data_IF_606794839610
#
_entry.id   IF_606794839610
#
_cell.length_a   1.000
_cell.length_b   1.000
_cell.length_c   1.000
_cell.angle_alpha   90.00
_cell.angle_beta   90.00
_cell.angle_gamma   90.00
#
_symmetry.space_group_name_H-M   'P 1'
#
loop_
_entity.id
_entity.type
_entity.pdbx_description
1 polymer ?
#
# COMPACT_ATOMS: atom_id res chain seq x y z
N UNK A 1 -82.54 -44.04 -3.96
CA UNK A 1 -82.71 -43.64 -2.16
C UNK A 1 -81.24 -43.44 -1.31
N UNK A 2 -81.13 -41.90 -1.53
CA UNK A 2 -81.56 -41.12 -0.28
C UNK A 2 -80.92 -41.95 1.04
N UNK A 3 -80.43 -41.31 1.86
CA UNK A 3 -80.32 -39.53 2.32
C UNK A 3 -78.70 -39.48 2.77
N UNK A 4 -78.44 -38.25 2.50
CA UNK A 4 -77.78 -37.20 3.19
C UNK A 4 -77.71 -37.17 4.53
N UNK A 5 -76.61 -37.16 5.23
CA UNK A 5 -76.30 -37.22 6.40
C UNK A 5 -75.40 -36.04 7.12
N UNK A 6 -75.44 -34.37 7.27
CA UNK A 6 -74.49 -33.48 7.24
C UNK A 6 -74.43 -33.15 8.97
N UNK A 7 -72.84 -33.67 9.25
CA UNK A 7 -72.81 -33.44 10.21
C UNK A 7 -70.99 -32.12 10.13
N UNK A 8 -71.58 -30.75 10.79
CA UNK A 8 -70.34 -29.83 9.98
C UNK A 8 -69.37 -30.34 11.95
N UNK A 9 -68.18 -30.24 11.05
CA UNK A 9 -67.40 -30.21 12.09
C UNK A 9 -66.09 -29.24 11.46
N UNK A 10 -66.02 -28.13 11.51
CA UNK A 10 -64.99 -27.04 10.74
C UNK A 10 -63.38 -27.36 11.71
N UNK A 11 -62.66 -28.07 10.47
CA UNK A 11 -61.53 -28.40 10.73
C UNK A 11 -60.79 -26.66 9.79
N UNK A 12 -60.45 -25.77 10.27
CA UNK A 12 -59.56 -24.65 10.26
C UNK A 12 -58.34 -25.15 9.04
N UNK A 13 -58.31 -24.46 7.70
CA UNK A 13 -56.97 -24.67 7.17
C UNK A 13 -56.17 -24.26 8.06
N UNK A 14 -54.61 -25.03 8.42
CA UNK A 14 -53.69 -24.69 9.39
C UNK A 14 -52.81 -23.57 8.66
N UNK A 15 -53.12 -22.12 8.62
CA UNK A 15 -52.54 -21.21 8.46
C UNK A 15 -51.41 -21.36 8.99
N UNK A 16 -50.32 -21.70 8.52
CA UNK A 16 -48.77 -21.41 8.92
C UNK A 16 -48.48 -19.85 9.05
N UNK A 17 -49.19 -19.32 10.19
CA UNK A 17 -48.72 -17.81 10.39
C UNK A 17 -47.40 -18.20 10.51
N UNK A 18 -46.08 -17.05 9.42
CA UNK A 18 -45.30 -16.68 9.66
C UNK A 18 -44.65 -15.58 10.59
N UNK A 19 -45.05 -16.04 11.91
CA UNK A 19 -44.65 -15.22 12.86
C UNK A 19 -43.02 -15.14 12.13
N UNK A 20 -42.81 -14.05 11.89
CA UNK A 20 -41.27 -13.05 11.62
C UNK A 20 -41.00 -12.76 12.78
N UNK A 21 -40.59 -14.01 13.50
CA UNK A 21 -39.48 -13.74 14.76
C UNK A 21 -38.05 -12.91 13.86
N UNK A 22 -38.65 -11.60 14.56
CA UNK A 22 -37.63 -10.88 14.38
C UNK A 22 -36.29 -11.05 15.60
N UNK A 23 -36.02 -12.20 15.65
CA UNK A 23 -34.96 -12.21 16.15
C UNK A 23 -33.73 -11.24 15.65
N UNK A 24 -33.49 -10.14 16.55
CA UNK A 24 -32.46 -8.71 15.71
C UNK A 24 -31.03 -9.48 15.98
N UNK A 25 -30.93 -10.20 15.45
CA UNK A 25 -29.42 -10.50 15.14
C UNK A 25 -28.26 -9.83 15.55
N UNK A 26 -28.20 -9.14 16.53
CA UNK A 26 -26.89 -8.11 17.25
C UNK A 26 -25.98 -8.46 16.65
N UNK A 27 -25.30 -7.73 15.93
CA UNK A 27 -23.78 -7.52 14.78
C UNK A 27 -23.11 -7.88 16.28
N UNK A 28 -23.00 -8.81 16.51
CA UNK A 28 -21.39 -9.20 17.30
C UNK A 28 -20.51 -8.07 16.90
N UNK A 29 -20.25 -7.30 17.74
CA UNK A 29 -19.34 -6.10 18.24
C UNK A 29 -17.93 -7.05 17.64
N UNK A 30 -17.13 -6.32 16.44
CA UNK A 30 -15.81 -7.18 16.06
C UNK A 30 -14.78 -7.19 17.26
N UNK A 31 -14.07 -8.08 17.65
CA UNK A 31 -13.14 -7.72 18.78
C UNK A 31 -11.90 -7.37 18.16
N UNK A 32 -11.86 -6.25 17.26
CA UNK A 32 -10.70 -5.73 16.56
C UNK A 32 -12.10 -4.25 15.72
N UNK A 33 -11.34 -3.15 16.43
CA UNK A 33 -11.75 -2.00 15.35
C UNK A 33 -11.44 -1.96 14.59
N UNK A 34 -12.19 -1.13 13.24
CA UNK A 34 -11.73 -0.97 11.69
C UNK A 34 -10.48 -0.38 11.63
N UNK A 35 -9.77 0.79 13.01
CA UNK A 35 -8.67 1.47 12.40
C UNK A 35 -7.70 0.76 12.99
N UNK A 36 -7.60 -0.30 13.60
CA UNK A 36 -6.77 -1.34 14.35
C UNK A 36 -6.25 -2.39 13.01
N UNK A 37 -7.61 -2.93 12.11
CA UNK A 37 -7.26 -3.54 10.88
C UNK A 37 -6.65 -3.20 9.62
N UNK A 38 -7.21 -1.63 9.27
CA UNK A 38 -6.61 -0.91 8.49
C UNK A 38 -5.30 -0.50 8.78
N UNK A 39 -4.84 -0.43 10.36
CA UNK A 39 -3.39 -0.04 10.48
C UNK A 39 -2.48 -1.73 10.54
N UNK A 40 -2.72 -2.71 10.52
CA UNK A 40 -1.87 -3.58 10.32
C UNK A 40 -2.03 -4.06 8.93
N UNK A 41 -3.05 -3.68 8.03
CA UNK A 41 -3.21 -3.90 6.64
C UNK A 41 -1.93 -3.11 6.24
N UNK A 42 -2.13 -2.06 6.41
CA UNK A 42 -0.91 -0.62 6.17
C UNK A 42 0.38 -0.86 6.71
N UNK A 43 0.80 -1.29 7.88
CA UNK A 43 2.10 -2.15 8.13
C UNK A 43 2.55 -3.41 7.43
N UNK A 44 1.37 -4.12 6.92
CA UNK A 44 1.91 -5.25 5.97
C UNK A 44 2.06 -5.17 4.54
N UNK A 45 1.36 -3.82 4.31
CA UNK A 45 1.68 -3.62 2.80
C UNK A 45 2.95 -2.82 2.87
N UNK A 46 3.42 -2.33 3.54
CA UNK A 46 4.20 -1.49 3.93
C UNK A 46 5.78 -1.99 3.96
N UNK A 47 5.70 -3.82 4.99
CA UNK A 47 6.55 -4.63 4.96
C UNK A 47 6.58 -5.45 3.19
N UNK A 48 5.59 -5.80 2.85
CA UNK A 48 5.55 -6.65 1.36
C UNK A 48 6.17 -5.25 0.44
N UNK A 49 6.18 -4.33 0.19
CA UNK A 49 6.69 -3.46 -0.65
C UNK A 49 8.01 -3.18 -0.08
N UNK A 50 8.73 -3.42 1.04
CA UNK A 50 10.22 -3.36 1.51
C UNK A 50 10.96 -4.35 1.00
N UNK A 51 9.86 -5.78 1.04
CA UNK A 51 10.51 -6.94 0.39
C UNK A 51 10.49 -6.67 -1.07
N UNK A 52 9.32 -6.74 -1.84
CA UNK A 52 9.70 -6.64 -3.05
C UNK A 52 10.42 -5.80 -3.57
N UNK A 53 11.35 -4.47 -3.08
CA UNK A 53 12.40 -3.81 -3.66
C UNK A 53 13.68 -4.41 -3.28
N UNK A 54 13.67 -5.33 -2.28
CA UNK A 54 14.71 -5.73 -1.96
C UNK A 54 14.97 -7.24 -2.81
N UNK A 55 14.04 -7.92 -3.49
CA UNK A 55 13.88 -8.83 -4.01
C UNK A 55 14.38 -8.38 -5.63
N UNK A 56 14.10 -7.56 -6.31
CA UNK A 56 14.22 -6.68 -7.26
C UNK A 56 15.76 -6.53 -7.11
N UNK A 57 16.19 -6.25 -6.27
CA UNK A 57 17.81 -6.16 -6.11
C UNK A 57 18.54 -7.07 -6.34
N UNK A 58 18.19 -7.77 -5.30
CA UNK A 58 18.80 -9.37 -5.25
C UNK A 58 18.63 -9.85 -6.48
N UNK A 59 17.33 -9.61 -7.46
CA UNK A 59 17.74 -10.51 -9.06
C UNK A 59 18.49 -9.98 -10.01
N UNK A 60 18.59 -8.43 -10.04
CA UNK A 60 19.69 -7.88 -10.82
C UNK A 60 20.90 -8.32 -9.97
N UNK A 61 21.65 -8.33 -8.93
CA UNK A 61 22.74 -8.48 -8.48
C UNK A 61 23.12 -10.17 -9.31
N UNK A 62 22.00 -11.29 -9.03
CA UNK A 62 22.44 -12.25 -9.22
C UNK A 62 22.17 -12.39 -10.77
N UNK A 63 21.78 -11.83 -11.31
CA UNK A 63 21.93 -11.52 -13.41
C UNK A 63 23.05 -10.79 -13.90
N UNK A 64 23.64 -9.88 -12.89
CA UNK A 64 25.30 -9.61 -12.78
C UNK A 64 25.89 -10.21 -12.34
N UNK A 65 25.92 -11.38 -11.61
CA UNK A 65 26.81 -12.00 -11.00
C UNK A 65 27.00 -13.47 -12.04
N UNK A 66 25.75 -13.69 -12.67
CA UNK A 66 25.16 -15.05 -13.29
C UNK A 66 26.21 -14.43 -14.87
N UNK A 67 25.95 -13.24 -15.56
CA UNK A 67 26.54 -12.84 -16.81
C UNK A 67 27.55 -12.63 -16.70
N UNK A 68 28.16 -12.13 -15.72
CA UNK A 68 29.59 -12.19 -15.25
C UNK A 68 30.91 -13.89 -15.41
N UNK A 69 29.88 -14.32 -14.95
CA UNK A 69 30.40 -15.66 -14.98
C UNK A 69 30.62 -16.38 -16.13
N UNK A 70 29.22 -16.34 -17.01
CA UNK A 70 29.14 -16.82 -18.04
C UNK A 70 29.43 -16.22 -19.57
N UNK A 71 29.65 -15.22 -19.55
CA UNK A 71 30.57 -14.08 -20.19
C UNK A 71 30.94 -13.21 -19.66
N UNK A 72 32.04 -13.35 -19.23
CA UNK A 72 33.07 -12.68 -18.80
C UNK A 72 33.47 -11.38 -19.59
N UNK A 73 34.27 -10.27 -19.98
CA UNK A 73 34.93 -9.57 -20.25
C UNK A 73 35.83 -10.13 -21.47
N UNK A 74 35.74 -9.50 -22.52
CA UNK A 74 37.17 -10.02 -23.82
C UNK A 74 38.50 -9.42 -23.22
N UNK A 75 39.62 -10.10 -22.92
CA UNK A 75 40.73 -9.63 -23.08
C UNK A 75 41.63 -10.29 -24.56
N UNK A 76 41.48 -9.12 -24.80
CA UNK A 76 42.18 -8.97 -26.48
C UNK A 76 43.63 -8.82 -26.15
N UNK A 77 43.79 -8.06 -25.77
CA UNK A 77 45.31 -7.08 -26.03
C UNK A 77 46.82 -8.10 -25.89
N UNK A 78 46.72 -9.13 -25.33
CA UNK A 78 47.76 -10.39 -25.26
C UNK A 78 47.65 -11.38 -26.55
N UNK A 79 46.64 -11.74 -26.92
CA UNK A 79 46.28 -12.59 -28.00
C UNK A 79 47.02 -12.47 -29.18
N UNK A 80 47.52 -13.54 -29.75
CA UNK A 80 48.13 -13.73 -31.29
C UNK A 80 46.68 -13.43 -32.22
N UNK A 81 47.30 -12.76 -33.52
CA UNK A 81 46.33 -13.38 -34.61
C UNK A 81 45.95 -14.56 -34.69
N UNK A 82 46.28 -15.79 -34.76
CA UNK A 82 46.00 -17.12 -34.71
C UNK A 82 44.54 -17.29 -33.76
N UNK A 83 45.22 -16.93 -32.03
CA UNK A 83 43.98 -17.02 -31.16
C UNK A 83 42.83 -16.05 -31.57
N UNK A 84 43.37 -15.08 -31.68
CA UNK A 84 42.05 -13.98 -31.85
C UNK A 84 41.18 -14.86 -33.46
N UNK A 85 41.57 -15.00 -34.42
CA UNK A 85 41.10 -15.91 -35.41
C UNK A 85 39.87 -17.05 -34.74
N UNK A 86 40.70 -17.67 -33.87
CA UNK A 86 39.95 -19.08 -33.45
C UNK A 86 39.03 -18.90 -32.35
N UNK A 87 39.14 -17.69 -31.34
CA UNK A 87 37.94 -16.86 -30.99
C UNK A 87 36.97 -16.76 -31.08
N UNK A 88 37.03 -15.78 -32.50
CA UNK A 88 36.04 -15.29 -33.34
C UNK A 88 35.02 -16.70 -34.00
N UNK A 89 35.90 -17.35 -34.32
CA UNK A 89 35.14 -18.95 -34.67
C UNK A 89 34.57 -19.48 -33.30
N UNK A 90 34.86 -19.69 -32.05
CA UNK A 90 34.76 -19.82 -31.16
C UNK A 90 32.99 -19.21 -30.98
N UNK A 91 33.04 -18.08 -30.90
CA UNK A 91 32.13 -17.13 -30.39
C UNK A 91 31.28 -17.35 -31.27
N UNK A 92 31.15 -17.23 -32.57
CA UNK A 92 30.42 -17.38 -33.38
C UNK A 92 29.57 -18.49 -33.34
N UNK A 93 30.23 -19.59 -33.23
CA UNK A 93 29.50 -20.85 -32.94
C UNK A 93 28.82 -21.27 -30.93
N UNK A 94 29.07 -20.61 -30.68
CA UNK A 94 28.15 -19.99 -29.08
C UNK A 94 27.13 -19.18 -29.72
N UNK A 95 27.28 -17.95 -30.35
CA UNK A 95 26.21 -17.43 -30.67
C UNK A 95 24.84 -18.45 -31.19
N UNK A 96 25.27 -19.40 -32.36
CA UNK A 96 24.15 -20.12 -32.54
C UNK A 96 23.51 -21.19 -31.37
N UNK A 97 24.36 -21.53 -30.91
CA UNK A 97 24.01 -22.35 -29.39
C UNK A 97 23.22 -21.94 -28.28
N UNK A 98 23.67 -20.37 -28.22
CA UNK A 98 22.97 -19.76 -27.59
C UNK A 98 21.54 -18.97 -27.69
N UNK A 99 21.50 -18.41 -29.04
CA UNK A 99 20.01 -18.19 -30.14
C UNK A 99 19.25 -19.53 -29.71
N UNK A 100 19.83 -20.62 -29.78
CA UNK A 100 18.92 -21.70 -29.90
C UNK A 100 18.56 -21.72 -28.64
N UNK A 101 18.71 -21.78 -27.29
CA UNK A 101 18.75 -22.27 -25.96
C UNK A 101 17.62 -20.55 -25.53
N UNK A 102 17.52 -19.54 -26.08
CA UNK A 102 17.18 -18.61 -26.35
C UNK A 102 15.46 -18.84 -26.93
N UNK A 103 15.64 -19.17 -28.02
CA UNK A 103 14.17 -19.71 -28.63
C UNK A 103 13.51 -20.55 -27.97
N UNK A 104 14.34 -21.43 -27.34
CA UNK A 104 13.72 -22.58 -26.23
C UNK A 104 12.90 -21.97 -25.16
N UNK A 105 13.47 -21.11 -24.68
CA UNK A 105 12.78 -20.43 -23.39
C UNK A 105 12.15 -19.64 -23.85
N UNK A 106 11.83 -18.74 -24.43
CA UNK A 106 11.01 -17.73 -25.52
C UNK A 106 9.68 -18.24 -25.72
N UNK A 107 10.28 -19.82 -26.44
CA UNK A 107 8.91 -20.69 -26.25
C UNK A 107 8.02 -20.75 -25.47
N UNK A 108 8.64 -21.09 -24.30
CA UNK A 108 7.94 -21.82 -23.12
C UNK A 108 7.47 -20.65 -22.72
N UNK A 109 8.13 -19.51 -22.50
CA UNK A 109 7.60 -18.10 -21.69
C UNK A 109 6.17 -17.85 -22.59
N UNK A 110 6.50 -17.86 -23.87
CA UNK A 110 4.96 -17.95 -24.74
C UNK A 110 3.79 -18.52 -24.69
N UNK A 111 4.24 -20.00 -24.11
CA UNK A 111 3.13 -20.98 -24.01
C UNK A 111 2.34 -20.85 -22.45
N UNK A 112 3.39 -20.01 -21.76
CA UNK A 112 2.83 -19.82 -20.13
C UNK A 112 1.88 -18.41 -20.43
N UNK A 113 2.17 -17.53 -20.52
CA UNK A 113 1.43 -16.58 -21.45
C UNK A 113 0.27 -16.51 -21.85
N UNK A 114 0.05 -17.55 -22.81
CA UNK A 114 -1.11 -17.79 -23.57
C UNK A 114 -2.32 -18.27 -22.33
N UNK A 115 -1.48 -19.41 -21.47
CA UNK A 115 -2.15 -20.00 -20.23
C UNK A 115 -2.82 -19.16 -19.66
N UNK A 116 -1.80 -18.26 -19.45
CA UNK A 116 -2.12 -17.09 -18.15
C UNK A 116 -3.62 -16.35 -18.51
N UNK A 117 -3.41 -15.88 -20.49
CA UNK A 117 -4.30 -15.20 -20.62
C UNK A 117 -5.76 -15.88 -20.48
N UNK A 118 -5.46 -16.85 -20.78
CA UNK A 118 -7.03 -17.79 -20.90
C UNK A 118 -7.39 -18.44 -19.62
N UNK A 119 -6.70 -18.60 -18.71
CA UNK A 119 -6.78 -18.35 -17.05
C UNK A 119 -7.93 -17.32 -16.69
N UNK A 120 -7.22 -15.92 -16.76
CA UNK A 120 -7.57 -14.83 -16.97
C UNK A 120 -8.80 -14.49 -17.35
N UNK A 121 -9.16 -14.93 -18.60
CA UNK A 121 -10.35 -15.04 -19.31
C UNK A 121 -11.29 -15.75 -18.36
N UNK A 122 -11.30 -16.74 -18.03
CA UNK A 122 -12.05 -17.94 -17.38
C UNK A 122 -12.45 -17.04 -16.00
N UNK A 123 -11.11 -16.92 -15.18
CA UNK A 123 -11.82 -16.06 -14.13
C UNK A 123 -12.58 -15.06 -14.10
N UNK A 124 -12.54 -13.63 -15.18
CA UNK A 124 -13.15 -12.90 -15.58
C UNK A 124 -14.64 -13.57 -16.23
N UNK A 125 -14.87 -14.65 -16.56
CA UNK A 125 -16.05 -14.60 -16.98
C UNK A 125 -16.89 -15.50 -15.88
N UNK A 126 -16.21 -16.29 -14.72
CA UNK A 126 -16.61 -16.95 -13.44
C UNK A 126 -16.88 -15.67 -12.40
N UNK A 127 -16.11 -14.87 -12.63
CA UNK A 127 -16.28 -13.58 -11.62
C UNK A 127 -17.84 -12.34 -11.87
N UNK A 128 -18.24 -13.01 -13.29
CA UNK A 128 -19.57 -12.56 -13.95
C UNK A 128 -19.07 -11.18 -14.40
N UNK A 129 -19.70 -10.81 -15.62
CA UNK A 129 -19.79 -9.46 -16.21
C UNK A 129 -20.38 -8.47 -15.19
N UNK A 130 -21.35 -9.02 -14.14
CA UNK A 130 -22.49 -8.18 -13.26
C UNK A 130 -22.32 -8.60 -11.77
N UNK A 131 -21.59 -8.30 -11.02
CA UNK A 131 -21.51 -7.86 -9.93
C UNK A 131 -22.83 -7.12 -9.76
N UNK A 132 -23.79 -8.13 -9.75
CA UNK A 132 -25.06 -6.64 -9.36
C UNK A 132 -24.55 -5.63 -8.69
N UNK A 133 -24.62 -4.06 -8.84
CA UNK A 133 -24.18 -3.19 -8.10
C UNK A 133 -25.45 -3.20 -7.14
N UNK A 134 -24.84 -3.58 -5.77
CA UNK A 134 -26.03 -3.74 -4.74
C UNK A 134 -26.15 -2.17 -4.52
N UNK A 135 -27.60 -2.40 -4.52
CA UNK A 135 -28.40 -0.86 -4.41
C UNK A 135 -27.93 -0.65 -3.15
N UNK A 136 -27.02 0.25 -2.90
CA UNK A 136 -26.74 0.83 -1.69
C UNK A 136 -28.33 2.31 -1.20
N UNK A 137 -28.45 2.30 -0.18
CA UNK A 137 -28.84 3.37 -0.01
C UNK A 137 -28.06 4.25 0.34
N UNK A 138 -28.02 5.40 -0.58
CA UNK A 138 -27.27 6.72 -0.57
C UNK A 138 -28.12 7.16 0.63
N UNK A 139 -27.61 8.06 1.44
CA UNK A 139 -27.34 9.31 2.20
C UNK A 139 -26.78 10.30 1.33
N UNK A 140 -27.75 11.20 1.78
CA UNK A 140 -27.17 12.72 0.65
C UNK A 140 -25.57 12.80 1.79
N UNK A 141 -24.78 12.73 0.89
CA UNK A 141 -23.11 12.60 1.43
C UNK A 141 -22.65 13.96 2.77
N UNK A 142 -22.13 13.48 3.58
CA UNK A 142 -21.82 15.00 4.34
C UNK A 142 -21.42 16.16 3.28
N UNK A 143 -20.49 16.07 2.18
CA UNK A 143 -20.18 17.40 0.93
C UNK A 143 -21.72 18.02 0.52
N UNK A 144 -22.42 17.05 0.04
CA UNK A 144 -23.91 17.65 -0.36
C UNK A 144 -24.62 17.88 0.82
N UNK A 145 -25.10 17.93 2.19
CA UNK A 145 -25.68 18.55 3.35
C UNK A 145 -24.50 19.58 3.36
N UNK A 146 -23.44 19.92 3.50
CA UNK A 146 -22.20 21.08 3.83
C UNK A 146 -22.73 21.83 2.52
N UNK A 147 -22.58 21.45 1.73
CA UNK A 147 -23.12 22.25 0.20
C UNK A 147 -24.48 23.20 -0.26
N UNK A 148 -25.36 22.15 0.23
CA UNK A 148 -26.74 22.92 0.78
C UNK A 148 -26.81 23.63 1.64
N UNK A 149 -26.20 23.39 3.00
CA UNK A 149 -26.56 24.13 4.31
C UNK A 149 -25.35 25.64 4.63
N UNK A 150 -24.04 25.58 3.61
CA UNK A 150 -23.07 26.50 3.83
C UNK A 150 -22.89 27.47 2.53
N UNK A 151 -23.72 26.80 1.41
CA UNK A 151 -23.36 27.31 -0.39
C UNK A 151 -21.84 26.73 -0.28
N UNK A 152 -21.51 27.88 -1.50
CA UNK A 152 -20.06 27.83 -2.61
C UNK A 152 -19.22 27.73 -1.18
N UNK A 153 -19.01 28.24 -0.01
CA UNK A 153 -17.89 28.64 0.60
C UNK A 153 -16.83 27.31 0.93
N UNK A 154 -17.83 26.06 0.87
CA UNK A 154 -17.35 24.77 1.22
C UNK A 154 -16.37 23.85 0.01
N UNK A 155 -16.04 24.94 -1.10
CA UNK A 155 -16.03 24.00 -2.81
C UNK A 155 -14.51 24.20 -2.87
N UNK A 156 -13.57 24.07 -1.96
CA UNK A 156 -12.34 24.39 -2.10
C UNK A 156 -12.00 22.56 -1.98
N UNK A 157 -10.72 22.34 -2.58
CA UNK A 157 -10.49 20.74 -2.54
C UNK A 157 -10.04 20.09 -1.20
N UNK A 158 -10.92 19.27 -0.59
CA UNK A 158 -10.41 18.25 0.61
C UNK A 158 -9.45 17.36 -0.03
N UNK A 159 -8.24 17.71 -1.03
CA UNK A 159 -6.70 17.89 -0.99
C UNK A 159 -6.56 17.36 0.83
N UNK A 160 -6.87 16.41 1.52
CA UNK A 160 -6.34 16.87 3.07
C UNK A 160 -4.49 16.75 2.84
N UNK A 161 -3.83 16.63 1.93
CA UNK A 161 -2.44 16.62 1.86
C UNK A 161 -2.08 18.22 1.33
N UNK A 162 -2.93 18.97 0.52
CA UNK A 162 -2.74 20.21 0.00
C UNK A 162 -3.16 21.37 1.24
N UNK A 163 -3.76 20.84 1.90
CA UNK A 163 -4.06 22.10 2.64
C UNK A 163 -3.32 22.06 4.28
N UNK A 164 -2.54 21.05 4.34
CA UNK A 164 -1.60 21.01 5.80
C UNK A 164 -0.54 21.84 5.83
N UNK A 165 -0.45 23.11 6.12
CA UNK A 165 0.89 23.99 6.35
C UNK A 165 1.69 23.06 6.65
N UNK A 166 3.00 22.87 6.16
CA UNK A 166 4.41 22.50 6.35
C UNK A 166 4.56 23.42 6.83
N UNK A 167 4.68 23.47 8.20
CA UNK A 167 5.58 24.71 9.41
C UNK A 167 7.04 24.11 9.06
N UNK A 168 7.04 25.43 7.61
CA UNK A 168 8.64 26.27 7.47
C UNK A 168 9.36 26.12 8.88
N UNK A 169 10.38 25.37 9.71
CA UNK A 169 11.26 25.72 10.49
C UNK A 169 12.24 27.00 10.19
N UNK A 170 11.96 27.95 10.27
CA UNK A 170 12.55 28.82 10.02
C UNK A 170 14.39 28.70 10.38
N UNK A 171 14.79 28.78 9.40
CA UNK A 171 16.38 28.73 9.63
C UNK A 171 16.54 29.49 10.65
N UNK A 172 16.32 29.11 12.01
CA UNK A 172 17.28 30.29 13.41
C UNK A 172 18.61 31.02 12.90
N UNK A 173 18.69 31.73 12.91
CA UNK A 173 20.08 32.19 12.43
C UNK A 173 21.21 31.71 13.16
N UNK A 174 22.13 31.02 12.65
CA UNK A 174 23.34 30.58 13.67
C UNK A 174 23.86 31.80 14.29
N UNK A 175 23.79 32.20 15.54
CA UNK A 175 24.90 32.60 16.25
C UNK A 175 25.58 31.84 17.05
N UNK A 176 26.57 32.23 16.21
CA UNK A 176 27.75 31.66 17.95
C UNK A 176 28.17 31.09 18.93
N UNK A 177 27.81 30.19 18.97
CA UNK A 177 27.50 30.03 20.87
C UNK A 177 28.98 30.03 21.09
N UNK A 178 29.43 31.22 22.10
CA UNK A 178 30.86 31.11 22.69
C UNK A 178 30.56 30.49 24.25
N UNK A 179 31.59 29.54 24.33
CA UNK A 179 31.50 28.65 25.54
C UNK A 179 30.59 29.08 26.89
N UNK A 180 29.71 28.25 26.94
CA UNK A 180 28.56 28.43 28.31
C UNK A 180 29.65 28.75 30.00
N UNK A 181 30.55 28.23 30.13
CA UNK A 181 31.27 28.52 30.91
C UNK A 181 31.46 30.16 31.68
N UNK A 182 31.37 31.09 30.25
CA UNK A 182 31.98 32.42 30.39
C UNK A 182 30.88 32.85 31.27
N UNK A 183 29.37 32.48 31.41
CA UNK A 183 28.67 33.00 31.50
C UNK A 183 27.64 32.84 32.77
N UNK A 184 28.42 31.63 33.64
CA UNK A 184 28.73 31.50 34.74
C UNK A 184 29.25 31.87 36.14
N UNK A 185 30.68 32.16 35.85
CA UNK A 185 31.22 32.91 36.41
C UNK A 185 31.48 34.21 36.46
N UNK A 186 30.38 34.89 35.54
CA UNK A 186 30.30 36.91 35.68
C UNK A 186 29.15 36.77 37.22
N UNK A 187 28.25 36.18 37.53
CA UNK A 187 27.29 36.21 38.37
C UNK A 187 27.39 35.93 40.03
N UNK A 188 28.53 35.17 40.00
CA UNK A 188 28.93 34.55 41.44
C UNK A 188 29.36 35.77 42.13
N UNK A 189 29.43 36.97 41.86
CA UNK A 189 30.75 38.23 42.71
C UNK A 189 29.91 39.35 43.24
N UNK A 190 28.19 39.09 43.46
CA UNK A 190 27.91 40.50 44.01
C UNK A 190 26.94 39.81 45.51
N UNK A 191 27.70 39.06 46.51
CA UNK A 191 27.44 39.56 47.68
C UNK A 191 27.93 40.53 48.93
N UNK A 192 27.55 41.52 48.55
CA UNK A 192 27.73 42.98 49.60
C UNK A 192 26.86 43.77 49.88
N UNK A 193 26.62 43.86 50.89
CA UNK A 193 25.60 44.76 51.99
C UNK A 193 25.88 46.05 51.36
N UNK A 194 24.93 46.83 50.84
CA UNK A 194 25.13 48.02 50.55
C UNK A 194 24.18 48.72 51.75
N UNK A 195 24.58 49.53 52.81
CA UNK A 195 24.03 50.16 53.87
C UNK A 195 23.56 51.54 53.43
N UNK A 196 21.88 51.75 53.31
CA UNK A 196 21.77 53.24 52.85
C UNK A 196 20.92 53.64 54.42
N UNK A 197 21.66 54.54 55.37
CA UNK A 197 20.89 55.54 56.02
C UNK A 197 20.81 56.79 55.82
N UNK A 198 19.56 57.34 55.75
CA UNK A 198 18.97 58.70 55.27
C UNK A 198 19.15 59.72 56.21
N UNK A 199 20.25 60.48 56.22
CA UNK A 199 20.30 61.77 56.79
C UNK A 199 19.42 63.15 56.30
N UNK A 200 18.78 63.44 57.62
CA UNK A 200 17.94 64.33 57.58
C UNK A 200 17.70 65.89 56.63
N UNK A 201 16.95 66.84 56.42
CA UNK A 201 16.43 68.16 56.73
C UNK A 201 17.13 69.35 56.11
#
# INVERSE_FOLDING_TARGET
MALYNHIHGGEEPLVWSYAADSHGHEKRKSKITASRRLFLKTKLLKKASAMLVTEKEQKKTERERILNERVPPLELSELSLQDLQNLCKELHRKIDVVDEERYDVEAKVAKNDRELADLNHKIFELKGKMKRPNLKRVRVSADAMLGALLGAKHKESIDFKANLKTVKKEEEKKEEVTDWRKNVDAMSGMEGRKKMFAGAS
#
